data_IF_684960434617
#
_entry.id   IF_684960434617
#
_cell.length_a   1.000
_cell.length_b   1.000
_cell.length_c   1.000
_cell.angle_alpha   90.00
_cell.angle_beta   90.00
_cell.angle_gamma   90.00
#
_symmetry.space_group_name_H-M   'P 1'
#
loop_
_entity.id
_entity.type
_entity.pdbx_description
1 polymer ?
#
# COMPACT_ATOMS: atom_id res chain seq x y z
N UNK A 1 -4.94 -9.86 -33.77
CA UNK A 1 -5.85 -10.38 -32.89
C UNK A 1 -5.51 -11.29 -32.31
N UNK A 2 -4.76 -11.74 -31.00
CA UNK A 2 -4.51 -12.98 -30.07
C UNK A 2 -6.22 -13.66 -30.06
N UNK A 3 -6.13 -14.57 -30.13
CA UNK A 3 -7.42 -15.39 -29.88
C UNK A 3 -7.01 -15.75 -28.37
N UNK A 4 -7.71 -14.96 -27.07
CA UNK A 4 -8.19 -15.34 -26.18
C UNK A 4 -9.45 -16.23 -26.05
N UNK A 5 -8.92 -17.28 -24.99
CA UNK A 5 -10.35 -18.12 -25.34
C UNK A 5 -10.63 -18.03 -23.27
N UNK A 6 -12.29 -18.05 -23.80
CA UNK A 6 -12.59 -18.63 -22.14
C UNK A 6 -12.00 -19.55 -21.16
N UNK A 7 -11.81 -20.68 -22.17
CA UNK A 7 -11.33 -21.33 -21.25
C UNK A 7 -10.13 -21.11 -20.06
N UNK A 8 -8.93 -20.35 -21.37
CA UNK A 8 -7.67 -20.01 -20.95
C UNK A 8 -8.04 -18.90 -19.35
N UNK A 9 -9.14 -18.53 -19.35
CA UNK A 9 -9.43 -17.60 -17.71
C UNK A 9 -9.98 -18.43 -16.98
N UNK A 10 -10.67 -19.50 -17.19
CA UNK A 10 -11.28 -20.30 -16.02
C UNK A 10 -10.41 -21.00 -15.21
N UNK A 11 -9.41 -21.72 -15.81
CA UNK A 11 -8.91 -22.32 -14.70
C UNK A 11 -7.76 -21.27 -13.40
N UNK A 12 -7.91 -19.95 -13.94
CA UNK A 12 -7.48 -18.92 -13.07
C UNK A 12 -8.99 -18.82 -11.80
N UNK A 13 -9.57 -17.89 -12.67
CA UNK A 13 -11.07 -17.98 -11.80
C UNK A 13 -12.47 -18.80 -12.30
N UNK A 14 -12.39 -19.47 -11.30
CA UNK A 14 -13.21 -20.82 -11.56
C UNK A 14 -14.89 -20.41 -11.77
N UNK A 15 -15.44 -18.94 -11.01
CA UNK A 15 -16.86 -18.36 -11.55
C UNK A 15 -16.77 -17.30 -12.74
N UNK A 16 -17.37 -17.46 -13.88
CA UNK A 16 -17.11 -16.95 -14.68
C UNK A 16 -18.00 -15.63 -15.17
N UNK A 17 -19.31 -15.26 -13.68
CA UNK A 17 -19.58 -13.74 -13.73
C UNK A 17 -18.38 -13.26 -12.94
N UNK A 18 -17.93 -13.84 -11.91
CA UNK A 18 -16.60 -12.97 -11.09
C UNK A 18 -15.30 -12.57 -12.31
N UNK A 19 -15.14 -13.87 -13.29
CA UNK A 19 -13.76 -13.70 -13.88
C UNK A 19 -14.39 -11.86 -14.91
N UNK A 20 -16.15 -11.92 -15.55
CA UNK A 20 -16.33 -10.53 -16.02
C UNK A 20 -16.22 -9.27 -15.34
N UNK A 21 -16.58 -9.42 -14.31
CA UNK A 21 -16.20 -8.23 -12.64
C UNK A 21 -14.90 -8.34 -13.07
N UNK A 22 -13.63 -9.03 -12.46
CA UNK A 22 -12.53 -8.78 -12.67
C UNK A 22 -11.85 -8.10 -13.94
N UNK A 23 -12.15 -9.00 -15.35
CA UNK A 23 -11.92 -8.07 -16.33
C UNK A 23 -12.14 -6.87 -16.67
N UNK A 24 -13.54 -6.94 -16.40
CA UNK A 24 -14.24 -5.34 -16.44
C UNK A 24 -13.45 -4.23 -15.67
N UNK A 25 -13.15 -4.53 -14.43
CA UNK A 25 -12.23 -3.63 -13.67
C UNK A 25 -11.10 -3.11 -13.88
N UNK A 26 -10.63 -4.18 -14.63
CA UNK A 26 -9.00 -4.31 -14.98
C UNK A 26 -9.10 -3.37 -16.20
N UNK A 27 -9.88 -3.48 -17.21
CA UNK A 27 -10.15 -2.87 -18.21
C UNK A 27 -10.62 -1.41 -17.95
N UNK A 28 -11.25 -0.74 -17.45
CA UNK A 28 -11.23 0.33 -16.69
C UNK A 28 -9.87 0.86 -16.20
N UNK A 29 -9.36 0.78 -15.47
CA UNK A 29 -8.00 0.61 -14.96
C UNK A 29 -7.08 1.05 -16.16
N UNK A 30 -7.24 -0.10 -17.44
CA UNK A 30 -6.25 0.56 -17.94
C UNK A 30 -6.84 1.55 -19.28
N UNK A 31 -8.28 1.93 -19.18
CA UNK A 31 -8.68 3.09 -19.82
C UNK A 31 -8.49 4.56 -18.95
N UNK A 32 -8.32 4.14 -17.55
CA UNK A 32 -8.02 5.17 -16.90
C UNK A 32 -6.51 5.73 -17.03
N UNK A 33 -5.73 4.60 -17.60
CA UNK A 33 -4.01 4.92 -17.88
C UNK A 33 -3.12 3.61 -16.90
N UNK A 34 -3.64 3.16 -16.41
CA UNK A 34 -3.16 2.14 -15.84
C UNK A 34 -2.24 1.13 -16.86
N UNK A 35 -0.53 0.91 -16.35
CA UNK A 35 0.58 0.65 -17.39
C UNK A 35 -0.66 -1.03 -17.56
N UNK A 36 0.04 -1.96 -18.89
CA UNK A 36 -0.36 -3.04 -19.62
C UNK A 36 1.04 -3.76 -19.37
N UNK A 37 0.73 -5.06 -18.13
CA UNK A 37 1.50 -5.67 -18.07
C UNK A 37 2.01 -6.78 -20.00
N UNK A 38 0.67 -6.89 -20.70
CA UNK A 38 1.11 -7.86 -21.69
C UNK A 38 1.01 -6.98 -23.12
N UNK A 39 1.79 -7.62 -23.84
CA UNK A 39 2.07 -6.61 -25.65
C UNK A 39 0.91 -6.50 -26.12
N UNK A 40 0.38 -5.36 -26.55
CA UNK A 40 -0.93 -4.68 -27.07
C UNK A 40 -0.89 -4.86 -28.82
N UNK A 41 -1.42 -6.11 -28.82
CA UNK A 41 -1.66 -6.62 -30.24
C UNK A 41 -2.84 -5.84 -31.26
N UNK A 42 -3.20 -4.83 -30.80
CA UNK A 42 -4.31 -3.88 -31.40
C UNK A 42 -5.73 -4.81 -30.28
N UNK A 43 -5.61 -4.94 -29.45
CA UNK A 43 -6.90 -5.67 -28.95
C UNK A 43 -7.05 -4.21 -27.90
N UNK A 44 -8.51 -4.17 -27.61
CA UNK A 44 -9.18 -3.72 -26.69
C UNK A 44 -8.84 -4.05 -24.95
N UNK A 45 -9.09 -2.66 -24.34
CA UNK A 45 -8.74 -2.95 -23.00
C UNK A 45 -9.38 -4.37 -22.48
N UNK A 46 -10.72 -4.31 -22.92
CA UNK A 46 -11.15 -5.58 -22.41
C UNK A 46 -10.37 -7.07 -22.48
N UNK A 47 -10.07 -7.39 -23.86
CA UNK A 47 -9.13 -8.22 -24.44
C UNK A 47 -7.79 -8.42 -23.66
N UNK A 48 -7.25 -7.48 -23.40
CA UNK A 48 -5.78 -7.03 -22.84
C UNK A 48 -6.20 -7.62 -21.65
N UNK A 49 -7.33 -6.87 -20.78
CA UNK A 49 -7.24 -7.49 -19.36
C UNK A 49 -7.44 -9.08 -19.44
N UNK A 50 -8.20 -9.56 -20.18
CA UNK A 50 -8.39 -11.19 -20.28
C UNK A 50 -6.89 -11.79 -20.79
N UNK A 51 -6.04 -11.43 -21.18
CA UNK A 51 -4.99 -12.07 -21.66
C UNK A 51 -4.11 -11.77 -20.66
N UNK A 52 -4.15 -10.94 -19.83
CA UNK A 52 -3.64 -10.36 -18.40
C UNK A 52 -4.05 -11.61 -17.42
N UNK A 53 -4.72 -11.41 -17.17
CA UNK A 53 -5.62 -13.00 -16.61
C UNK A 53 -5.33 -13.96 -16.87
N UNK A 54 -5.25 -14.29 -18.32
CA UNK A 54 -5.01 -15.74 -18.61
C UNK A 54 -3.44 -15.96 -18.65
N UNK A 55 -2.55 -15.00 -18.68
CA UNK A 55 -1.12 -15.53 -19.02
C UNK A 55 -0.06 -15.05 -17.64
N UNK A 56 -1.21 -15.12 -16.33
CA UNK A 56 -1.04 -15.17 -14.79
C UNK A 56 0.01 -13.55 -14.75
N UNK A 57 -0.24 -12.69 -15.34
CA UNK A 57 0.84 -11.33 -15.17
C UNK A 57 0.24 -10.81 -14.03
N UNK A 58 -1.36 -10.63 -14.03
CA UNK A 58 -2.01 -10.07 -13.03
C UNK A 58 -2.78 -11.04 -11.98
N UNK A 59 -2.29 -11.30 -10.57
CA UNK A 59 -3.31 -11.60 -9.55
C UNK A 59 -4.90 -11.75 -9.73
N UNK A 60 -5.77 -12.52 -9.99
CA UNK A 60 -7.37 -12.44 -9.88
C UNK A 60 -7.59 -12.22 -8.34
N UNK A 61 -7.05 -12.24 -7.30
CA UNK A 61 -7.19 -12.37 -6.24
C UNK A 61 -6.80 -10.68 -5.64
N UNK A 62 -5.86 -10.34 -6.18
CA UNK A 62 -5.25 -8.50 -6.06
C UNK A 62 -6.10 -7.98 -6.80
N UNK A 63 -7.02 -8.23 -8.27
CA UNK A 63 -7.74 -7.74 -8.60
C UNK A 63 -9.13 -7.96 -7.60
N UNK A 64 -9.19 -8.28 -7.12
CA UNK A 64 -10.86 -8.73 -6.34
C UNK A 64 -10.16 -7.77 -5.19
N UNK A 65 -9.51 -7.96 -4.57
CA UNK A 65 -9.54 -7.04 -2.95
C UNK A 65 -9.32 -5.72 -3.63
N UNK A 66 -8.47 -5.11 -4.64
CA UNK A 66 -8.56 -3.91 -5.26
C UNK A 66 -10.12 -3.67 -5.50
N UNK A 67 -10.90 -4.30 -6.51
CA UNK A 67 -12.13 -4.18 -6.73
C UNK A 67 -13.18 -3.67 -5.43
N UNK A 68 -13.06 -4.78 -3.90
CA UNK A 68 -13.51 -4.35 -3.62
C UNK A 68 -13.26 -2.76 -2.51
N UNK A 69 -12.16 -2.70 -2.28
CA UNK A 69 -11.32 -1.32 -1.62
C UNK A 69 -12.13 -0.64 -2.58
N UNK A 70 -11.88 -0.70 -3.73
CA UNK A 70 -12.67 0.77 -4.78
C UNK A 70 -14.44 0.93 -4.67
N UNK A 71 -15.23 0.05 -3.99
CA UNK A 71 -16.15 -0.27 -4.25
C UNK A 71 -16.85 0.29 -2.06
N UNK A 72 -15.80 0.47 -1.33
CA UNK A 72 -16.04 0.44 -0.07
C UNK A 72 -16.21 1.84 0.63
N UNK A 73 -17.58 2.52 0.54
CA UNK A 73 -17.24 4.18 0.60
C UNK A 73 -17.21 4.23 2.26
N UNK A 74 -17.09 3.64 3.13
CA UNK A 74 -17.10 3.29 4.62
C UNK A 74 -16.11 2.35 4.84
N UNK A 75 -15.60 2.82 5.89
CA UNK A 75 -14.15 2.05 6.25
C UNK A 75 -14.01 2.51 8.07
N UNK A 76 -14.91 1.30 8.94
CA UNK A 76 -14.73 1.88 10.14
C UNK A 76 -13.38 1.49 10.60
N UNK A 77 -12.58 2.90 11.14
CA UNK A 77 -11.75 3.14 11.94
C UNK A 77 -11.69 2.16 13.25
N UNK A 78 -11.17 0.85 13.45
CA UNK A 78 -10.83 0.29 14.64
C UNK A 78 -9.93 1.48 14.97
N UNK A 79 -11.28 2.34 16.66
CA UNK A 79 -9.79 3.06 17.20
C UNK A 79 -9.18 2.18 18.06
N UNK A 80 -7.83 2.77 18.40
CA UNK A 80 -7.32 1.99 19.21
C UNK A 80 -8.51 1.45 20.51
N UNK A 81 -8.64 0.67 20.96
CA UNK A 81 -9.40 0.70 22.61
C UNK A 81 -8.08 1.53 23.50
N UNK A 82 -9.03 1.91 24.49
CA UNK A 82 -7.52 2.79 24.82
C UNK A 82 -7.14 1.20 25.94
N UNK A 83 -5.88 0.55 25.90
CA UNK A 83 -5.48 -0.21 26.92
C UNK A 83 -5.57 0.50 27.89
N UNK A 84 -6.32 -0.42 28.63
CA UNK A 84 -6.45 0.50 30.24
C UNK A 84 -4.80 1.08 31.08
N UNK A 85 -4.47 1.92 30.82
CA UNK A 85 -3.53 2.11 31.56
C UNK A 85 -3.46 2.04 32.88
N UNK A 86 -2.97 1.07 33.49
CA UNK A 86 -3.05 0.59 34.92
C UNK A 86 -2.39 2.29 35.32
N UNK A 87 -4.12 2.41 36.24
CA UNK A 87 -3.73 3.56 37.22
C UNK A 87 -2.73 3.54 38.17
N UNK A 88 -1.26 3.89 38.45
CA UNK A 88 -0.66 3.99 38.89
C UNK A 88 -0.76 4.82 40.09
N UNK A 89 -1.47 4.42 40.89
CA UNK A 89 -1.42 5.47 41.98
C UNK A 89 -2.76 4.96 42.87
N UNK A 90 -3.52 4.38 43.85
CA UNK A 90 -4.47 3.96 44.77
C UNK A 90 -4.00 2.46 45.65
N UNK A 91 -2.95 3.00 46.66
CA UNK A 91 -2.35 2.49 47.85
C UNK A 91 -1.16 2.13 48.11
N UNK A 92 -1.27 3.14 49.59
CA UNK A 92 0.57 3.13 49.39
C UNK A 92 1.26 2.31 50.39
N UNK A 93 2.13 2.47 50.09
CA UNK A 93 3.41 1.88 50.72
C UNK A 93 4.92 2.26 50.50
N UNK A 94 6.04 2.54 51.14
CA UNK A 94 6.44 3.90 50.74
C UNK A 94 7.61 2.80 50.09
N UNK A 95 8.56 3.24 48.60
CA UNK A 95 9.73 2.42 48.41
C UNK A 95 10.51 3.93 48.08
N UNK A 96 11.68 4.26 48.20
CA UNK A 96 12.37 4.93 48.57
C UNK A 96 13.03 5.35 47.48
N UNK A 97 13.77 6.50 47.50
CA UNK A 97 14.30 7.84 46.31
C UNK A 97 15.57 6.53 45.66
N UNK A 98 15.18 6.36 44.52
CA UNK A 98 16.34 5.92 43.63
C UNK A 98 16.20 5.66 42.21
N UNK A 99 16.30 6.61 41.09
CA UNK A 99 16.29 5.62 39.61
C UNK A 99 15.22 4.98 39.09
N UNK A 100 14.49 5.85 38.41
CA UNK A 100 14.08 5.98 36.88
C UNK A 100 12.85 6.68 36.69
N UNK A 101 13.23 8.18 36.67
CA UNK A 101 11.95 9.16 36.19
C UNK A 101 11.97 9.14 34.55
N UNK A 102 10.94 8.62 34.36
CA UNK A 102 10.67 8.34 32.42
C UNK A 102 9.64 9.68 32.78
N UNK A 103 10.66 11.06 32.97
CA UNK A 103 9.47 12.54 32.71
C UNK A 103 8.84 12.27 31.65
N UNK A 104 8.28 12.22 30.91
CA UNK A 104 7.87 12.61 29.44
C UNK A 104 6.92 14.16 29.90
N UNK A 105 8.22 15.00 29.96
CA UNK A 105 8.14 16.52 30.04
C UNK A 105 7.84 16.94 28.51
N UNK A 106 6.29 17.95 28.57
CA UNK A 106 6.10 18.68 27.31
C UNK A 106 6.98 19.34 27.15
N UNK A 107 8.27 19.21 26.21
CA UNK A 107 8.98 20.06 25.82
C UNK A 107 8.18 21.12 25.00
N UNK A 108 9.11 22.75 25.17
CA UNK A 108 8.32 23.71 24.70
C UNK A 108 8.67 23.83 23.15
N UNK A 109 8.23 24.24 22.53
CA UNK A 109 8.72 24.23 20.66
C UNK A 109 9.52 24.98 20.82
N UNK A 110 10.25 26.11 21.55
CA UNK A 110 11.24 26.65 22.17
C UNK A 110 12.69 25.37 22.08
N UNK A 111 12.30 24.47 22.66
CA UNK A 111 13.73 23.57 23.22
C UNK A 111 13.55 22.70 22.34
N UNK A 112 12.51 22.15 21.31
CA UNK A 112 12.89 21.66 20.38
C UNK A 112 13.62 22.40 19.19
N UNK A 113 13.33 23.64 18.97
CA UNK A 113 14.08 24.33 17.92
C UNK A 113 15.50 24.42 17.88
N UNK A 114 15.70 24.79 19.24
CA UNK A 114 17.24 24.53 20.01
C UNK A 114 17.64 23.37 20.29
N UNK A 115 17.31 22.38 20.11
CA UNK A 115 17.63 20.95 19.86
C UNK A 115 17.97 20.89 18.18
N UNK A 116 16.93 21.70 17.53
CA UNK A 116 17.14 21.46 15.94
C UNK A 116 18.82 22.21 15.58
N UNK A 117 18.72 22.99 15.64
CA UNK A 117 19.87 24.27 15.47
C UNK A 117 21.53 23.95 15.57
N UNK A 118 21.54 22.61 16.50
CA UNK A 118 22.52 21.86 16.47
C UNK A 118 22.76 20.57 15.53
N UNK A 119 22.20 20.48 14.70
CA UNK A 119 21.99 19.51 13.75
C UNK A 119 22.52 19.99 12.59
N UNK A 120 23.70 19.78 12.35
CA UNK A 120 24.35 20.17 10.85
C UNK A 120 23.32 19.20 9.50
N UNK A 121 22.82 19.83 8.49
CA UNK A 121 22.26 19.42 7.44
C UNK A 121 23.63 18.27 7.09
N UNK A 122 22.93 17.17 6.39
CA UNK A 122 23.68 16.28 6.35
C UNK A 122 24.21 16.97 4.62
N UNK A 123 25.22 16.80 4.78
CA UNK A 123 25.89 17.38 3.58
C UNK A 123 25.52 16.41 2.23
N UNK A 124 25.01 16.99 1.09
CA UNK A 124 24.84 16.72 -0.60
C UNK A 124 25.07 14.59 -0.37
N UNK A 125 23.24 15.02 -0.94
CA UNK A 125 23.69 13.67 -1.57
C UNK A 125 24.15 14.00 -2.77
N UNK A 126 24.89 12.32 -3.18
CA UNK A 126 25.76 11.81 -4.20
C UNK A 126 24.49 12.25 -5.79
N UNK A 127 25.20 13.25 -6.49
CA UNK A 127 24.72 13.15 -7.86
C UNK A 127 24.37 11.54 -8.17
N UNK A 128 23.63 11.58 -9.01
CA UNK A 128 23.29 10.01 -10.04
C UNK A 128 24.41 10.48 -10.84
N UNK A 129 25.13 8.98 -10.83
CA UNK A 129 26.27 8.90 -11.76
C UNK A 129 25.57 8.64 -13.32
N UNK A 130 25.74 9.78 -14.21
CA UNK A 130 25.42 9.54 -15.94
C UNK A 130 26.15 8.30 -16.00
N UNK A 131 25.35 6.92 -16.13
CA UNK A 131 25.75 5.77 -16.88
C UNK A 131 26.64 6.28 -18.82
N UNK A 132 27.96 6.22 -18.47
CA UNK A 132 28.39 6.47 -20.42
C UNK A 132 27.80 5.04 -20.94
N UNK A 133 27.03 5.38 -21.87
CA UNK A 133 26.90 4.32 -22.78
C UNK A 133 27.94 4.27 -23.80
N UNK A 134 28.55 2.86 -23.62
CA UNK A 134 29.90 2.28 -24.48
C UNK A 134 29.51 1.11 -25.23
N UNK A 135 29.34 1.39 -26.23
CA UNK A 135 29.25 0.09 -27.53
C UNK A 135 29.03 -1.14 -27.58
#
# INVERSE_FOLDING_TARGET
>A
MARVTVEDCIDKVSNRFELVLLAGHRARMISSGAQITVDRDNDKNPVVALREIADETISPEDLKEELVHSLQKYVEVDEPEPESIPLIGAGGEGVDADDTEVVLERMTEEELLKGLEGLAPPEERPEPVEVDDEE
#
